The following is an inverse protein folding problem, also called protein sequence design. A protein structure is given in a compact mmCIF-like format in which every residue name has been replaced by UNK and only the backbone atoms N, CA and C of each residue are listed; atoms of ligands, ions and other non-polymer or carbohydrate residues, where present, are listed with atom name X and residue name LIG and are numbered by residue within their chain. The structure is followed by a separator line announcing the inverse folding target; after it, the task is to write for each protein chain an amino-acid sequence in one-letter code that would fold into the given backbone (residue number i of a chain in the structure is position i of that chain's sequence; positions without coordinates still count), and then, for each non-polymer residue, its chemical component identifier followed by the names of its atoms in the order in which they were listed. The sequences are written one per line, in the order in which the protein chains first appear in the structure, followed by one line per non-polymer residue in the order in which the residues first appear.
data_IF_968469516046
#
_entry.id   IF_968469516046
#
_cell.length_a   1.000
_cell.length_b   1.000
_cell.length_c   1.000
_cell.angle_alpha   90.00
_cell.angle_beta   90.00
_cell.angle_gamma   90.00
#
_symmetry.space_group_name_H-M   'P 1'
#
loop_
_entity.id
_entity.type
_entity.pdbx_description
1 polymer ?
#
# COMPACT_ATOMS: atom_id res chain seq x y z
N UNK A 1 -35.13 -9.76 50.79
CA UNK A 1 -35.53 -8.78 49.43
C UNK A 1 -33.90 -8.63 48.71
N UNK A 2 -33.86 -9.35 47.95
CA UNK A 2 -32.66 -9.12 47.34
C UNK A 2 -32.68 -7.91 46.29
N UNK A 3 -31.85 -6.81 46.05
CA UNK A 3 -32.17 -5.23 45.14
C UNK A 3 -31.49 -6.40 43.74
N UNK A 4 -31.60 -5.76 42.78
CA UNK A 4 -30.91 -6.34 41.45
C UNK A 4 -30.06 -5.37 41.28
N UNK A 5 -29.08 -5.94 40.79
CA UNK A 5 -27.62 -5.80 40.74
C UNK A 5 -27.64 -5.15 39.27
N UNK A 6 -27.80 -3.68 38.92
CA UNK A 6 -27.82 -3.21 38.14
C UNK A 6 -26.34 -3.56 37.34
N UNK A 7 -26.78 -4.23 35.96
CA UNK A 7 -25.42 -4.53 34.84
C UNK A 7 -24.63 -3.36 34.54
N UNK A 8 -23.60 -2.74 35.17
CA UNK A 8 -23.19 -1.43 34.09
C UNK A 8 -23.27 -1.68 32.85
N UNK A 9 -23.10 -1.05 31.34
CA UNK A 9 -23.39 -1.21 30.30
C UNK A 9 -21.75 -1.29 30.06
N UNK A 10 -21.97 -2.31 29.32
CA UNK A 10 -19.95 -2.92 29.03
C UNK A 10 -19.72 -1.39 28.15
N UNK A 11 -18.48 -1.59 28.86
CA UNK A 11 -18.32 -0.23 27.87
C UNK A 11 -17.94 -0.44 26.80
N UNK A 12 -18.33 0.12 25.45
CA UNK A 12 -18.22 0.79 23.73
C UNK A 12 -16.69 0.23 23.82
N UNK A 13 -16.12 -0.72 23.34
CA UNK A 13 -14.53 -0.54 22.80
C UNK A 13 -14.29 0.85 21.68
N UNK A 14 -13.45 1.60 22.50
CA UNK A 14 -12.90 2.44 21.83
C UNK A 14 -12.57 3.03 20.60
N UNK A 15 -13.55 3.92 19.94
CA UNK A 15 -13.47 3.89 18.11
C UNK A 15 -12.26 4.28 18.11
N UNK A 16 -11.25 3.68 17.36
CA UNK A 16 -10.02 3.86 16.62
C UNK A 16 -10.31 5.35 15.69
N UNK A 17 -10.23 6.35 16.16
CA UNK A 17 -10.22 7.51 15.10
C UNK A 17 -8.79 7.71 14.73
N UNK A 18 -9.11 8.02 13.42
CA UNK A 18 -7.22 8.38 12.95
C UNK A 18 -7.44 10.08 12.97
N UNK A 19 -6.49 10.36 13.10
CA UNK A 19 -6.21 11.91 13.50
C UNK A 19 -6.27 12.93 12.04
N UNK A 20 -6.56 14.08 12.34
CA UNK A 20 -6.79 14.81 10.88
C UNK A 20 -5.38 14.65 10.57
N UNK A 21 -5.22 14.78 8.95
CA UNK A 21 -3.90 15.15 8.42
C UNK A 21 -3.21 13.58 7.83
N UNK A 22 -3.66 12.47 8.77
CA UNK A 22 -2.93 10.89 8.51
C UNK A 22 -3.08 9.76 7.76
N UNK A 23 -2.73 9.63 6.68
CA UNK A 23 -3.45 8.76 5.82
C UNK A 23 -3.20 7.38 6.39
N UNK A 24 -4.93 6.75 6.46
CA UNK A 24 -4.72 5.09 6.82
C UNK A 24 -4.84 4.28 5.85
N UNK A 25 -3.78 3.68 5.60
CA UNK A 25 -3.22 2.96 4.27
C UNK A 25 -4.01 1.35 4.68
N UNK A 26 -4.32 1.07 6.27
CA UNK A 26 -4.68 -0.32 6.34
C UNK A 26 -5.63 -0.77 5.78
N UNK A 27 -6.31 -1.09 5.20
CA UNK A 27 -6.99 -1.66 3.94
C UNK A 27 -6.19 -1.34 2.97
N UNK A 28 -6.16 -0.79 2.10
CA UNK A 28 -4.88 -0.68 1.00
C UNK A 28 -4.11 -1.79 0.72
N UNK A 29 -3.08 -1.49 2.17
CA UNK A 29 -2.13 -2.52 2.23
C UNK A 29 -2.47 -4.11 2.17
N UNK A 30 -3.57 -4.17 2.80
CA UNK A 30 -4.05 -5.46 3.19
C UNK A 30 -4.73 -6.27 2.07
N UNK A 31 -5.25 -5.76 1.08
CA UNK A 31 -5.57 -5.49 -0.08
C UNK A 31 -4.71 -5.82 -1.63
N UNK A 32 -3.78 -4.74 -1.60
CA UNK A 32 -1.83 -4.85 -2.13
C UNK A 32 -1.81 -6.25 -1.70
N UNK A 33 -1.58 -6.72 -0.88
CA UNK A 33 -1.53 -8.26 0.12
C UNK A 33 -1.67 -9.36 -0.84
N UNK A 34 -3.14 -8.98 -0.40
CA UNK A 34 -4.22 -10.42 -1.40
C UNK A 34 -3.85 -10.25 -2.82
N UNK A 35 -4.16 -8.97 -3.27
CA UNK A 35 -3.81 -9.41 -4.70
C UNK A 35 -2.19 -9.52 -5.44
N UNK A 36 -1.27 -9.55 -4.86
CA UNK A 36 0.34 -9.45 -4.70
C UNK A 36 0.07 -11.28 -4.66
N UNK A 37 -0.23 -11.88 -3.53
CA UNK A 37 -0.54 -13.15 -3.51
C UNK A 37 -0.92 -13.80 -4.07
N UNK A 38 -1.86 -13.37 -4.72
CA UNK A 38 -3.04 -14.35 -5.26
C UNK A 38 -2.65 -14.09 -6.36
N UNK A 39 -3.00 -12.74 -7.49
CA UNK A 39 -2.22 -12.76 -8.87
C UNK A 39 -0.87 -13.28 -9.10
N UNK A 40 -0.17 -12.65 -8.16
CA UNK A 40 1.56 -13.16 -8.76
C UNK A 40 1.62 -14.57 -8.71
N UNK A 41 0.83 -15.40 -7.68
CA UNK A 41 1.30 -16.54 -6.93
C UNK A 41 0.56 -17.57 -7.95
N UNK A 42 -0.42 -17.31 -8.80
CA UNK A 42 -1.00 -17.97 -9.55
C UNK A 42 -0.13 -17.82 -11.28
N UNK A 43 0.38 -16.46 -11.20
CA UNK A 43 1.13 -16.43 -12.60
C UNK A 43 2.58 -17.31 -12.29
N UNK A 44 3.43 -17.61 -11.36
CA UNK A 44 4.15 -18.07 -11.05
C UNK A 44 3.79 -19.61 -11.00
N UNK A 45 2.58 -20.03 -10.78
CA UNK A 45 2.20 -21.67 -11.25
C UNK A 45 2.05 -21.68 -12.29
N UNK A 46 1.48 -21.07 -13.30
CA UNK A 46 1.62 -21.08 -14.42
C UNK A 46 2.06 -20.75 -15.54
N UNK A 47 3.25 -20.04 -15.12
CA UNK A 47 4.12 -19.79 -16.09
C UNK A 47 5.62 -20.55 -16.11
N UNK A 48 6.29 -20.86 -16.85
CA UNK A 48 7.88 -21.30 -16.68
C UNK A 48 7.64 -22.60 -17.85
N UNK A 49 8.86 -23.33 -18.08
CA UNK A 49 8.48 -24.54 -18.97
C UNK A 49 8.37 -25.41 -18.50
N UNK A 50 7.51 -25.57 -17.54
CA UNK A 50 7.29 -26.85 -16.91
C UNK A 50 6.09 -26.47 -15.89
N UNK A 51 4.93 -25.75 -15.82
CA UNK A 51 4.50 -24.99 -15.15
C UNK A 51 3.56 -26.07 -14.00
N UNK A 52 3.29 -25.73 -13.37
CA UNK A 52 2.46 -26.80 -12.36
C UNK A 52 0.87 -26.51 -12.12
N UNK A 53 0.08 -25.42 -12.97
CA UNK A 53 -1.21 -25.05 -12.86
C UNK A 53 -1.16 -24.95 -14.59
N UNK A 54 -1.72 -25.85 -15.04
CA UNK A 54 -2.33 -25.01 -16.83
C UNK A 54 -3.61 -24.29 -16.54
N UNK A 55 -3.31 -22.95 -16.17
CA UNK A 55 -4.25 -22.07 -16.20
C UNK A 55 -4.63 -20.94 -17.71
N UNK A 56 -5.20 -20.62 -17.91
CA UNK A 56 -5.63 -19.46 -19.10
C UNK A 56 -4.35 -18.46 -18.86
N UNK A 57 -3.69 -17.64 -19.76
CA UNK A 57 -2.58 -16.61 -19.71
C UNK A 57 -3.28 -15.47 -19.02
N UNK A 58 -4.76 -15.35 -19.06
CA UNK A 58 -5.26 -13.84 -18.96
C UNK A 58 -5.70 -14.34 -17.71
N UNK A 59 -5.85 -15.44 -17.06
CA UNK A 59 -6.64 -14.95 -15.74
C UNK A 59 -5.72 -14.64 -14.86
N UNK A 60 -4.11 -14.74 -14.27
CA UNK A 60 -3.73 -14.26 -13.09
C UNK A 60 -3.63 -12.71 -13.34
N UNK A 61 -3.56 -12.02 -14.48
CA UNK A 61 -3.39 -11.05 -15.14
C UNK A 61 -4.97 -10.36 -14.21
N UNK A 62 -5.96 -10.68 -15.04
CA UNK A 62 -7.10 -10.49 -14.28
C UNK A 62 -7.57 -10.39 -12.88
N UNK A 63 -7.08 -11.17 -12.10
CA UNK A 63 -7.41 -11.58 -10.92
C UNK A 63 -5.91 -10.61 -9.68
N UNK A 64 -5.23 -10.61 -10.48
CA UNK A 64 -4.23 -9.23 -9.93
C UNK A 64 -5.23 -7.89 -10.61
N UNK A 65 -5.42 -7.35 -11.67
CA UNK A 65 -6.12 -6.10 -11.64
C UNK A 65 -7.34 -6.07 -10.78
N UNK A 66 -8.14 -7.13 -10.69
CA UNK A 66 -9.24 -7.23 -9.58
C UNK A 66 -9.00 -6.82 -8.44
N UNK A 67 -8.12 -7.62 -7.74
CA UNK A 67 -7.28 -6.61 -6.74
C UNK A 67 -6.63 -5.52 -6.25
N UNK A 68 -6.18 -5.39 -7.56
CA UNK A 68 -5.37 -3.58 -7.53
C UNK A 68 -6.18 -2.53 -7.83
N UNK A 69 -6.98 -2.98 -8.44
CA UNK A 69 -7.88 -1.62 -8.78
C UNK A 69 -8.77 -1.44 -6.77
N UNK A 70 -9.10 -2.26 -6.44
CA UNK A 70 -9.85 -1.56 -5.12
C UNK A 70 -9.00 -1.24 -4.37
N UNK A 71 -7.58 -1.69 -4.42
CA UNK A 71 -6.22 -1.53 -3.69
C UNK A 71 -5.86 -0.03 -3.87
N UNK A 72 -6.03 0.37 -5.10
CA UNK A 72 -5.52 1.56 -5.38
C UNK A 72 -6.50 2.86 -4.77
N UNK A 73 -7.85 2.34 -4.90
CA UNK A 73 -9.13 3.16 -4.48
C UNK A 73 -9.52 3.60 -3.47
N UNK A 74 -8.85 2.60 -2.47
CA UNK A 74 -9.21 2.43 -1.35
C UNK A 74 -8.00 3.39 -1.02
N UNK A 75 -6.55 3.23 -1.62
CA UNK A 75 -5.16 4.68 -0.98
C UNK A 75 -5.76 5.89 -1.41
N UNK A 76 -6.39 6.13 -2.23
CA UNK A 76 -6.52 7.47 -3.11
C UNK A 76 -7.65 7.95 -2.14
N UNK A 77 -8.26 7.15 -1.88
CA UNK A 77 -9.55 7.55 -0.70
C UNK A 77 -9.23 7.98 0.99
N UNK A 78 -7.99 7.26 1.18
CA UNK A 78 -7.09 7.65 2.08
C UNK A 78 -6.51 8.84 2.53
N UNK A 79 -5.57 8.97 1.16
CA UNK A 79 -5.24 10.20 0.66
C UNK A 79 -6.21 11.09 0.23
N UNK A 80 -7.08 11.29 -0.29
CA UNK A 80 -8.24 12.67 0.12
C UNK A 80 -9.00 12.75 1.12
N UNK A 81 -8.97 11.92 2.16
CA UNK A 81 -9.75 12.08 3.39
C UNK A 81 -8.63 13.03 4.45
N UNK A 82 -7.16 12.72 4.21
CA UNK A 82 -6.58 13.24 4.79
C UNK A 82 -5.93 14.90 4.60
N UNK A 83 -5.98 14.83 3.19
CA UNK A 83 -5.71 16.22 2.84
C UNK A 83 -7.42 17.60 3.28
N UNK A 84 -8.34 16.91 3.80
CA UNK A 84 -9.43 17.81 4.40
C UNK A 84 -8.88 18.33 5.44
N UNK A 85 -8.90 19.55 5.48
CA UNK A 85 -8.03 20.73 5.93
C UNK A 85 -7.00 20.57 6.28
N UNK A 86 -6.15 20.27 5.15
CA UNK A 86 -4.75 20.36 5.04
C UNK A 86 -4.36 21.97 4.90
N UNK A 87 -2.57 21.88 4.74
CA UNK A 87 -2.46 23.45 4.39
C UNK A 87 -2.13 23.56 2.80
N UNK A 88 -2.45 24.45 2.01
CA UNK A 88 -2.08 24.48 0.94
C UNK A 88 -0.48 24.48 0.04
N UNK A 89 0.25 24.49 1.04
CA UNK A 89 1.79 23.34 0.83
C UNK A 89 1.78 21.87 0.73
N UNK A 90 1.02 21.34 1.59
CA UNK A 90 0.54 20.31 1.49
C UNK A 90 -0.27 19.53 0.12
N UNK A 91 -1.16 20.56 -0.19
CA UNK A 91 -2.28 19.87 -0.67
C UNK A 91 -1.60 19.97 -2.45
N UNK A 92 -0.21 21.23 -2.42
CA UNK A 92 0.50 21.19 -3.64
C UNK A 92 1.56 19.60 -3.94
N UNK A 93 1.74 19.81 -2.69
CA UNK A 93 2.70 18.50 -2.79
C UNK A 93 2.40 17.11 -2.85
N UNK A 94 0.86 16.93 -2.49
CA UNK A 94 0.17 15.95 -3.34
C UNK A 94 -0.20 15.87 -4.08
N UNK A 95 -0.60 16.78 -5.22
CA UNK A 95 -0.65 17.32 -6.23
C UNK A 95 0.61 17.02 -7.43
N UNK A 96 1.60 16.98 -6.87
CA UNK A 96 3.05 16.95 -7.59
C UNK A 96 3.43 15.11 -7.61
N UNK A 97 3.01 14.71 -6.34
CA UNK A 97 2.90 13.45 -5.85
C UNK A 97 1.95 12.53 -6.91
N UNK A 98 0.66 13.13 -7.00
CA UNK A 98 -0.41 12.77 -8.31
C UNK A 98 0.26 12.48 -9.15
N UNK A 99 1.45 14.14 -9.58
CA UNK A 99 1.63 13.75 -10.60
C UNK A 99 2.27 13.06 -11.35
N UNK A 100 3.11 12.71 -10.56
CA UNK A 100 4.47 11.39 -10.48
C UNK A 100 4.09 10.32 -10.57
N UNK A 101 2.88 9.82 -10.29
CA UNK A 101 2.54 8.33 -10.27
C UNK A 101 1.92 8.73 -12.07
N UNK A 102 1.55 9.01 -12.40
CA UNK A 102 1.04 9.41 -13.82
C UNK A 102 2.29 9.58 -14.84
N UNK A 103 3.42 10.29 -14.57
CA UNK A 103 4.33 10.17 -15.15
C UNK A 103 5.28 9.65 -14.89
N UNK A 104 5.80 8.63 -14.31
CA UNK A 104 6.42 6.94 -13.69
C UNK A 104 5.43 6.15 -14.59
N UNK A 105 4.23 6.24 -14.59
CA UNK A 105 3.41 5.24 -15.33
C UNK A 105 4.02 5.05 -16.87
N UNK A 106 3.59 6.42 -17.16
CA UNK A 106 4.02 7.01 -18.54
C UNK A 106 5.33 6.59 -19.55
N UNK A 107 5.53 7.01 -18.76
CA UNK A 107 7.86 6.93 -19.14
C UNK A 107 8.10 5.48 -18.64
N UNK A 108 7.23 4.76 -17.59
CA UNK A 108 7.52 3.41 -17.87
C UNK A 108 7.05 2.22 -19.05
N UNK A 109 5.32 2.90 -19.54
CA UNK A 109 4.54 2.33 -20.79
C UNK A 109 5.52 2.59 -22.02
N UNK A 110 6.35 3.90 -21.99
CA UNK A 110 7.58 3.99 -23.01
C UNK A 110 8.64 3.26 -22.95
N UNK A 111 9.38 3.42 -21.96
CA UNK A 111 10.54 2.29 -21.63
C UNK A 111 10.28 1.04 -22.21
N UNK A 112 8.98 0.22 -21.79
CA UNK A 112 8.99 -1.00 -21.90
C UNK A 112 8.52 -1.34 -23.00
N UNK A 113 7.48 -0.66 -23.72
CA UNK A 113 6.81 -0.93 -25.18
C UNK A 113 8.27 -0.28 -26.38
N UNK A 114 8.88 0.82 -25.98
CA UNK A 114 10.27 0.93 -26.69
C UNK A 114 11.59 -0.04 -27.05
N UNK A 115 11.64 -0.51 -25.61
CA UNK A 115 12.56 -1.63 -25.37
C UNK A 115 12.29 -3.01 -26.27
N UNK A 116 10.72 -3.14 -26.28
CA UNK A 116 10.50 -4.28 -27.31
C UNK A 116 10.46 -4.59 -28.22
N UNK A 117 10.34 -3.18 -29.07
CA UNK A 117 10.05 -2.58 -30.51
C UNK A 117 11.43 -2.55 -30.72
N UNK A 118 12.34 -2.36 -29.86
CA UNK A 118 13.58 -2.25 -30.89
C UNK A 118 14.70 -3.42 -30.86
N UNK A 119 14.01 -4.37 -29.81
CA UNK A 119 14.72 -5.10 -29.68
C UNK A 119 14.24 -6.99 -30.75
N UNK A 120 12.94 -6.41 -30.66
CA UNK A 120 12.21 -7.57 -31.33
C UNK A 120 11.72 -8.62 -30.56
N UNK A 121 12.01 -8.16 -29.56
CA UNK A 121 11.57 -9.49 -27.97
C UNK A 121 10.41 -8.56 -26.95
N UNK A 122 9.33 -9.41 -27.77
CA UNK A 122 7.68 -9.18 -27.03
C UNK A 122 7.88 -9.49 -25.65
N UNK A 123 8.93 -10.89 -25.58
CA UNK A 123 8.74 -11.43 -24.00
C UNK A 123 8.81 -10.79 -23.27
N UNK A 124 10.04 -9.88 -23.13
CA UNK A 124 10.28 -8.82 -22.45
C UNK A 124 8.97 -7.94 -21.66
N UNK A 125 7.89 -7.67 -22.30
CA UNK A 125 7.14 -7.18 -21.88
C UNK A 125 6.32 -7.81 -20.39
N UNK A 126 6.33 -9.44 -20.85
CA UNK A 126 5.75 -10.35 -19.22
C UNK A 126 6.81 -10.26 -18.11
N UNK A 127 8.03 -9.90 -18.37
CA UNK A 127 9.42 -9.72 -16.97
C UNK A 127 8.79 -8.47 -16.59
N UNK A 128 9.16 -7.61 -17.77
CA UNK A 128 9.41 -5.87 -17.52
C UNK A 128 7.81 -5.22 -16.37
N UNK A 129 6.95 -5.60 -17.57
CA UNK A 129 5.93 -4.81 -16.65
C UNK A 129 5.20 -4.83 -14.90
N UNK A 130 5.24 -6.62 -15.01
CA UNK A 130 5.88 -6.74 -13.65
C UNK A 130 6.45 -6.39 -12.32
N UNK A 131 8.07 -6.72 -12.75
CA UNK A 131 8.81 -5.86 -12.30
C UNK A 131 8.77 -4.35 -12.32
N UNK A 132 8.68 -3.46 -13.16
CA UNK A 132 8.59 -2.30 -13.44
C UNK A 132 8.13 -1.27 -12.76
N UNK A 133 6.87 -1.96 -12.86
CA UNK A 133 5.35 -1.33 -12.15
C UNK A 133 5.61 -1.58 -10.58
N UNK A 134 6.42 -2.40 -10.25
CA UNK A 134 6.43 -3.14 -8.46
C UNK A 134 7.78 -1.83 -8.36
N UNK A 135 8.36 -1.73 -8.96
CA UNK A 135 9.83 -0.45 -9.26
C UNK A 135 9.11 0.78 -8.97
N UNK A 136 8.33 1.51 -10.01
CA UNK A 136 7.58 2.39 -10.01
C UNK A 136 6.83 2.77 -8.77
N UNK A 137 6.40 1.85 -8.01
CA UNK A 137 5.18 1.72 -6.75
C UNK A 137 5.96 2.70 -6.14
N UNK A 138 7.38 1.26 -5.57
CA UNK A 138 8.06 1.42 -4.49
C UNK A 138 8.89 2.64 -4.33
N UNK A 139 9.17 3.29 -5.86
CA UNK A 139 10.02 4.43 -5.46
C UNK A 139 9.25 5.55 -5.57
N UNK A 140 8.05 6.04 -6.02
CA UNK A 140 6.68 7.06 -5.33
C UNK A 140 6.26 6.41 -4.01
N UNK A 141 6.61 5.36 -3.50
CA UNK A 141 6.39 5.19 -1.92
C UNK A 141 7.21 6.08 -1.44
N UNK A 142 8.74 5.97 -1.50
CA UNK A 142 9.46 6.89 -0.94
C UNK A 142 9.31 8.03 -0.93
N UNK A 143 8.96 8.28 -2.29
CA UNK A 143 8.56 9.97 -2.18
C UNK A 143 7.68 10.37 -1.08
N UNK A 144 6.23 9.91 -1.60
CA UNK A 144 5.72 9.55 -0.54
C UNK A 144 5.66 9.84 1.07
N UNK A 145 6.74 8.82 1.62
CA UNK A 145 6.84 8.31 2.51
C UNK A 145 7.56 9.84 2.97
N UNK A 146 8.37 10.12 2.52
CA UNK A 146 9.95 11.14 2.85
C UNK A 146 8.54 12.40 2.27
N UNK A 147 7.72 12.67 2.04
CA UNK A 147 6.80 13.72 2.10
C UNK A 147 5.62 14.08 3.46
N UNK A 148 5.14 12.85 3.33
CA UNK A 148 4.32 12.74 5.08
C UNK A 148 4.64 12.25 6.25
N UNK A 149 6.61 12.36 6.47
CA UNK A 149 7.10 12.11 7.35
C UNK A 149 6.13 10.50 7.77
N UNK A 150 6.35 9.49 6.52
CA UNK A 150 5.72 8.52 7.13
C UNK A 150 6.49 7.58 7.04
N UNK A 151 7.64 7.10 7.97
CA UNK A 151 8.57 5.75 8.05
C UNK A 151 8.33 4.59 7.61
N UNK A 152 7.21 4.22 7.87
CA UNK A 152 6.52 3.02 7.53
C UNK A 152 6.24 2.74 5.80
N UNK A 153 5.69 3.99 5.13
CA UNK A 153 5.40 4.28 3.88
C UNK A 153 6.68 3.78 2.82
N UNK A 154 7.90 4.79 3.58
CA UNK A 154 9.31 4.77 3.33
C UNK A 154 9.94 3.49 3.10
N UNK A 155 9.67 2.64 4.08
CA UNK A 155 10.59 1.21 4.36
C UNK A 155 10.16 0.61 3.21
N UNK A 156 8.32 0.72 3.47
CA UNK A 156 7.75 -0.23 2.56
C UNK A 156 7.97 -0.18 0.65
N UNK A 157 8.26 0.99 0.51
CA UNK A 157 9.08 1.73 -0.67
C UNK A 157 10.17 1.29 -1.16
N UNK A 158 11.16 1.59 -0.12
CA UNK A 158 12.50 0.95 -0.39
C UNK A 158 12.45 -0.86 -0.38
N UNK A 159 11.44 -1.27 0.21
CA UNK A 159 11.37 -2.86 -0.04
C UNK A 159 11.29 -3.38 -0.94
N UNK A 160 10.21 -2.73 -1.75
CA UNK A 160 9.56 -2.84 -3.04
C UNK A 160 9.89 -2.51 -4.01
N UNK A 161 10.90 -1.35 -4.17
CA UNK A 161 11.76 -1.01 -5.20
C UNK A 161 13.22 -2.12 -5.17
N UNK A 162 13.71 -2.47 -4.16
CA UNK A 162 14.55 -3.81 -3.99
C UNK A 162 14.27 -5.31 -4.47
N UNK A 163 13.29 -5.38 -4.42
CA UNK A 163 12.62 -7.26 -4.77
C UNK A 163 12.15 -6.97 -6.05
N UNK A 164 11.43 -5.50 -6.38
CA UNK A 164 11.36 -5.64 -7.59
C UNK A 164 12.77 -5.97 -8.38
N UNK A 165 13.59 -5.35 -8.51
CA UNK A 165 15.13 -5.26 -8.83
C UNK A 165 15.43 -6.86 -8.98
N UNK A 166 15.57 -7.16 -7.39
CA UNK A 166 16.22 -8.11 -7.49
C UNK A 166 14.91 -9.24 -8.50
N UNK A 167 13.82 -9.33 -8.57
CA UNK A 167 13.16 -9.86 -9.07
C UNK A 167 13.29 -10.69 -10.51
N UNK A 168 13.91 -9.63 -11.20
CA UNK A 168 14.64 -9.48 -12.59
C UNK A 168 15.83 -10.45 -12.80
N UNK A 169 16.35 -11.18 -11.68
CA UNK A 169 17.37 -12.21 -12.01
C UNK A 169 17.27 -13.30 -12.03
N UNK A 170 15.45 -13.65 -12.04
CA UNK A 170 15.23 -15.12 -11.65
C UNK A 170 14.73 -14.93 -13.01
N UNK A 171 13.95 -16.49 -13.46
CA UNK A 171 12.86 -16.71 -14.62
C UNK A 171 11.85 -16.42 -14.40
N UNK A 172 10.54 -16.33 -15.42
CA UNK A 172 9.43 -16.15 -15.05
C UNK A 172 8.31 -16.47 -14.10
N UNK A 173 8.55 -17.78 -13.31
CA UNK A 173 8.34 -18.39 -12.77
C UNK A 173 8.37 -17.89 -11.31
N UNK A 174 10.32 -17.57 -11.47
CA UNK A 174 10.97 -17.24 -10.15
C UNK A 174 10.48 -15.55 -9.66
N UNK A 175 10.37 -14.67 -10.94
CA UNK A 175 10.10 -13.80 -10.82
C UNK A 175 8.81 -13.12 -10.68
N UNK A 176 7.84 -13.85 -10.96
CA UNK A 176 6.00 -13.94 -10.40
C UNK A 176 5.92 -14.55 -8.44
N UNK A 177 7.06 -15.33 -8.03
CA UNK A 177 7.20 -15.77 -6.83
C UNK A 177 7.82 -15.12 -6.21
N UNK A 178 8.75 -14.09 -6.77
CA UNK A 178 9.71 -13.65 -5.54
C UNK A 178 8.46 -12.09 -5.28
N UNK A 179 8.04 -11.62 -6.43
CA UNK A 179 6.95 -10.72 -6.66
C UNK A 179 5.42 -11.06 -5.64
N UNK A 180 4.99 -12.23 -5.14
CA UNK A 180 4.14 -12.90 -4.93
C UNK A 180 4.33 -13.25 -3.25
N UNK A 181 5.65 -13.47 -2.80
CA UNK A 181 6.02 -13.66 -1.36
C UNK A 181 6.29 -12.68 -0.88
N UNK A 182 7.67 -11.59 -1.32
CA UNK A 182 8.20 -10.76 -0.91
C UNK A 182 7.87 -9.64 -0.96
N UNK A 183 7.28 -8.93 -2.00
CA UNK A 183 6.32 -7.68 -2.16
C UNK A 183 5.40 -7.87 -1.73
N UNK A 184 4.01 -8.71 -1.62
CA UNK A 184 2.69 -9.61 -1.05
C UNK A 184 3.01 -9.68 0.08
N UNK A 185 4.08 -10.58 0.97
CA UNK A 185 4.66 -10.43 2.10
C UNK A 185 4.85 -8.80 3.06
N UNK A 186 5.31 -7.97 2.01
CA UNK A 186 5.72 -7.16 2.40
C UNK A 186 4.70 -5.98 2.96
N UNK A 187 3.48 -6.19 1.83
CA UNK A 187 2.15 -5.46 2.39
C UNK A 187 1.43 -6.12 3.02
N UNK A 188 1.33 -7.22 3.83
CA UNK A 188 0.99 -8.04 4.96
C UNK A 188 1.40 -7.09 6.09
N UNK A 189 2.75 -7.34 6.26
CA UNK A 189 3.41 -7.01 7.29
C UNK A 189 3.53 -4.92 7.60
N UNK A 190 3.15 -4.60 6.49
CA UNK A 190 2.65 -3.01 6.75
C UNK A 190 1.66 -3.01 6.71
N UNK A 191 0.72 -3.61 6.49
CA UNK A 191 -0.51 -3.80 7.06
C UNK A 191 -0.82 -3.81 8.63
N UNK A 192 -0.19 -4.72 9.05
CA UNK A 192 -0.22 -5.21 10.30
C UNK A 192 0.67 -3.76 11.49
N UNK A 193 1.69 -3.63 10.98
CA UNK A 193 2.35 -2.37 10.86
C UNK A 193 1.50 -1.14 11.24
N UNK A 194 0.92 -1.07 10.45
CA UNK A 194 0.09 0.27 10.07
C UNK A 194 -0.85 0.51 10.84
N UNK A 195 -1.40 -0.69 11.49
CA UNK A 195 -2.79 -0.93 12.58
C UNK A 195 -2.21 -0.26 13.96
N UNK A 196 -1.05 -0.64 14.12
CA UNK A 196 -0.25 -0.24 15.13
C UNK A 196 0.31 1.38 15.53
N UNK A 197 0.48 1.76 14.25
CA UNK A 197 0.97 3.06 14.21
C UNK A 197 -0.19 4.28 14.26
N UNK A 198 -1.54 3.83 13.40
CA UNK A 198 -3.26 4.50 14.12
C UNK A 198 -3.14 4.59 15.46
N UNK A 199 -3.40 3.34 15.49
CA UNK A 199 -3.93 2.87 16.74
C UNK A 199 -3.21 4.03 18.03
N UNK A 200 -1.71 4.06 17.93
CA UNK A 200 -0.71 4.81 18.59
C UNK A 200 -1.52 5.99 18.68
N UNK A 201 -1.19 6.71 17.25
CA UNK A 201 -1.42 7.63 17.11
C UNK A 201 -2.58 8.64 17.65
N UNK A 202 -3.99 7.54 17.36
CA UNK A 202 -5.50 8.06 18.16
C UNK A 202 -5.30 8.10 19.72
N UNK A 203 -4.54 7.29 20.31
CA UNK A 203 -4.17 7.67 21.86
C UNK A 203 -3.58 8.93 22.03
N UNK A 204 -2.80 8.95 21.29
CA UNK A 204 -1.74 10.19 21.23
C UNK A 204 -2.33 11.71 20.88
N UNK A 205 -3.47 11.38 20.20
CA UNK A 205 -4.67 12.69 20.08
C UNK A 205 -5.29 12.88 21.01
N UNK A 206 -6.26 11.84 21.39
CA UNK A 206 -7.38 11.76 22.54
C UNK A 206 -6.26 11.90 23.78
N UNK A 207 -5.13 11.95 24.26
CA UNK A 207 -4.68 12.11 25.45
C UNK A 207 -4.20 13.73 25.34
N UNK A 208 -4.10 14.23 24.37
CA UNK A 208 -4.06 15.62 24.17
C UNK A 208 -5.08 16.54 24.03
N UNK A 209 -6.06 16.06 23.57
CA UNK A 209 -7.69 16.19 23.45
C UNK A 209 -7.56 16.81 25.10
N UNK A 210 -7.65 15.81 25.66
CA UNK A 210 -8.24 16.16 27.19
C UNK A 210 -7.29 16.45 27.95
N UNK A 211 -6.25 16.43 27.77
CA UNK A 211 -5.22 18.00 28.30
C UNK A 211 -5.68 19.10 28.37
N UNK A 212 -5.94 19.57 26.83
CA UNK A 212 -6.74 20.71 26.24
C UNK A 212 -7.84 21.31 27.05
N UNK A 213 -8.80 20.26 27.52
CA UNK A 213 -10.08 20.06 27.81
C UNK A 213 -10.07 20.35 29.51
N UNK A 214 -8.86 20.37 30.84
CA UNK A 214 -8.98 20.42 31.54
C UNK A 214 -8.85 21.53 32.47
N UNK A 215 -9.58 22.37 32.77
CA UNK A 215 -9.33 24.08 33.52
C UNK A 215 -8.01 23.77 34.06
N UNK A 216 -7.09 24.97 33.55
CA UNK A 216 -6.07 25.47 34.61
C UNK A 216 -6.40 25.38 35.68
N UNK A 217 -5.50 24.93 36.67
CA UNK A 217 -5.72 25.28 38.06
C UNK A 217 -5.91 26.70 38.28
N UNK A 218 -6.58 27.02 38.91
CA UNK A 218 -6.86 28.55 39.33
C UNK A 218 -6.11 28.75 40.53
N UNK A 219 -4.54 29.37 40.77
CA UNK A 219 -3.67 29.40 41.99
C UNK A 219 -4.50 30.76 42.33
N UNK A 220 -5.06 30.35 43.75
CA UNK A 220 -5.38 31.16 44.59
C UNK A 220 -4.32 31.90 45.55
#
# INVERSE_FOLDING_TARGET
MNAPTMNAPAASAPVVTVPPGEVDSRAAYTVFALAYVVGHGLAALSKGTEPLLDLPGWLPATLFGAGVVPALTLAVRAGVRAQKGASESRRNAEKLLGAAWCTGFTALFLAITGLARATGMSELQNVLWPAGSVLIVGLISIAEGTARRNALHYTLGSWLATVAGTALFFAPAGLYATLAIAAGGGYAVAAVLERRRITALSATHANLTQRTADPVPTLN
#
